data_IF_427196839941
#
_entry.id   IF_427196839941
#
_cell.length_a   1.000
_cell.length_b   1.000
_cell.length_c   1.000
_cell.angle_alpha   90.00
_cell.angle_beta   90.00
_cell.angle_gamma   90.00
#
_symmetry.space_group_name_H-M   'P 1'
#
loop_
_entity.id
_entity.type
_entity.pdbx_description
1 polymer ?
#
# COMPACT_ATOMS: atom_id res chain seq x y z
N UNK A 1 37.79 -50.56 -63.09
CA UNK A 1 37.21 -51.03 -62.00
C UNK A 1 36.28 -50.14 -62.03
N UNK A 2 35.25 -50.58 -62.62
CA UNK A 2 34.14 -49.26 -62.99
C UNK A 2 33.45 -49.54 -62.05
N UNK A 3 32.96 -48.55 -61.27
CA UNK A 3 32.36 -48.51 -59.79
C UNK A 3 30.73 -48.83 -60.02
N UNK A 4 29.97 -49.48 -59.03
CA UNK A 4 28.61 -49.52 -59.27
C UNK A 4 27.56 -47.81 -59.50
N UNK A 5 28.89 -46.61 -59.62
CA UNK A 5 27.98 -45.50 -59.72
C UNK A 5 27.88 -45.02 -61.22
N UNK A 6 29.11 -45.94 -62.04
CA UNK A 6 28.89 -45.64 -63.30
C UNK A 6 27.91 -46.49 -64.04
N UNK A 7 26.34 -46.91 -63.52
CA UNK A 7 25.42 -47.45 -64.00
C UNK A 7 24.19 -46.89 -63.73
N UNK A 8 24.11 -45.97 -62.30
CA UNK A 8 23.24 -45.11 -62.20
C UNK A 8 23.49 -43.64 -63.07
N UNK A 9 24.61 -43.35 -63.77
CA UNK A 9 24.41 -41.95 -64.88
C UNK A 9 24.69 -40.81 -63.79
N UNK A 10 25.15 -41.14 -62.67
CA UNK A 10 25.49 -39.84 -61.64
C UNK A 10 27.20 -39.65 -61.79
N UNK A 11 27.18 -38.74 -61.87
CA UNK A 11 28.68 -38.01 -61.80
C UNK A 11 29.42 -37.95 -60.54
N UNK A 12 30.26 -38.78 -60.23
CA UNK A 12 31.52 -38.47 -58.83
C UNK A 12 31.10 -37.18 -58.13
N UNK A 13 31.24 -36.38 -59.71
CA UNK A 13 31.14 -34.69 -58.76
C UNK A 13 29.92 -34.34 -57.84
N UNK A 14 28.52 -34.79 -58.52
CA UNK A 14 27.33 -34.43 -58.03
C UNK A 14 27.12 -34.83 -56.48
N UNK A 15 27.94 -36.10 -56.18
CA UNK A 15 27.89 -36.78 -54.81
C UNK A 15 28.51 -36.16 -54.06
N UNK A 16 30.24 -35.70 -54.23
CA UNK A 16 30.38 -34.55 -53.48
C UNK A 16 30.06 -33.84 -52.93
N UNK A 17 29.68 -33.11 -54.31
CA UNK A 17 28.82 -31.61 -53.71
C UNK A 17 27.39 -31.84 -52.77
N UNK A 18 26.73 -33.24 -52.83
CA UNK A 18 25.48 -33.00 -51.80
C UNK A 18 26.15 -33.83 -50.51
N UNK A 19 27.15 -33.92 -50.64
CA UNK A 19 27.88 -34.83 -49.19
C UNK A 19 28.42 -33.31 -48.87
N UNK A 20 28.97 -33.04 -49.53
CA UNK A 20 29.59 -31.47 -48.37
C UNK A 20 28.54 -30.55 -48.34
N UNK A 21 27.20 -30.26 -48.73
CA UNK A 21 25.62 -29.39 -48.46
C UNK A 21 25.71 -30.55 -47.31
N UNK A 22 25.74 -31.94 -46.97
CA UNK A 22 25.15 -32.01 -45.74
C UNK A 22 26.16 -32.20 -44.59
N UNK A 23 27.18 -32.02 -44.73
CA UNK A 23 28.30 -31.25 -43.83
C UNK A 23 28.26 -29.97 -43.42
N UNK A 24 28.26 -29.13 -43.99
CA UNK A 24 27.91 -27.98 -44.37
C UNK A 24 26.67 -27.83 -42.97
N UNK A 25 25.63 -28.14 -43.48
CA UNK A 25 23.98 -28.31 -42.45
C UNK A 25 24.55 -28.57 -41.27
N UNK A 26 24.97 -29.70 -41.18
CA UNK A 26 25.53 -30.79 -39.96
C UNK A 26 26.22 -29.55 -39.46
N UNK A 27 27.10 -29.25 -39.53
CA UNK A 27 28.41 -28.00 -39.08
C UNK A 27 27.27 -26.95 -38.34
N UNK A 28 26.40 -26.22 -39.04
CA UNK A 28 25.46 -25.00 -39.16
C UNK A 28 24.52 -25.94 -37.14
N UNK A 29 23.61 -26.61 -37.48
CA UNK A 29 23.47 -27.61 -36.54
C UNK A 29 24.02 -27.65 -35.39
N UNK A 30 24.80 -28.53 -35.33
CA UNK A 30 25.86 -28.35 -34.50
C UNK A 30 26.10 -27.07 -33.40
N UNK A 31 26.51 -26.10 -34.39
CA UNK A 31 26.58 -24.65 -33.97
C UNK A 31 25.32 -24.15 -32.56
N UNK A 32 24.52 -24.51 -33.74
CA UNK A 32 23.31 -23.98 -33.21
C UNK A 32 22.66 -24.95 -31.79
N UNK A 33 23.18 -26.05 -31.92
CA UNK A 33 22.85 -26.84 -30.62
C UNK A 33 23.55 -26.67 -29.33
N UNK A 34 24.96 -26.42 -29.81
CA UNK A 34 25.79 -26.15 -28.82
C UNK A 34 25.76 -24.63 -28.39
N UNK A 35 25.13 -23.29 -28.87
CA UNK A 35 24.57 -22.41 -28.02
C UNK A 35 23.64 -22.06 -27.33
N UNK A 36 22.72 -23.17 -27.56
CA UNK A 36 21.52 -23.41 -26.92
C UNK A 36 21.82 -24.19 -25.90
N UNK A 37 22.45 -25.29 -25.68
CA UNK A 37 23.07 -25.76 -24.55
C UNK A 37 24.22 -25.08 -23.75
N UNK A 38 24.68 -24.31 -23.84
CA UNK A 38 25.74 -23.25 -23.11
C UNK A 38 24.52 -22.18 -23.09
N UNK A 39 23.81 -21.83 -23.16
CA UNK A 39 22.66 -20.92 -22.52
C UNK A 39 22.05 -21.28 -21.62
N UNK A 40 21.51 -23.24 -21.71
CA UNK A 40 20.96 -23.29 -20.52
C UNK A 40 22.06 -23.74 -19.17
N UNK A 41 22.96 -24.31 -19.71
CA UNK A 41 24.36 -24.68 -18.51
C UNK A 41 24.43 -23.13 -18.04
N UNK A 42 24.60 -22.10 -18.39
CA UNK A 42 24.59 -20.93 -17.82
C UNK A 42 23.45 -20.73 -17.29
N UNK A 43 21.84 -20.75 -17.21
CA UNK A 43 21.30 -20.32 -16.94
C UNK A 43 20.56 -21.68 -15.15
N UNK A 44 21.15 -22.73 -15.63
CA UNK A 44 20.95 -23.58 -14.89
C UNK A 44 22.21 -24.01 -13.82
N UNK A 45 23.60 -23.12 -13.73
CA UNK A 45 24.60 -22.56 -12.94
C UNK A 45 24.34 -21.63 -12.29
N UNK A 46 23.48 -20.63 -12.77
CA UNK A 46 23.33 -19.05 -11.99
C UNK A 46 21.87 -19.35 -10.86
N UNK A 47 21.41 -20.49 -11.59
CA UNK A 47 20.05 -21.16 -10.30
C UNK A 47 20.81 -21.86 -9.38
N UNK A 48 21.82 -22.50 -9.61
CA UNK A 48 22.70 -23.70 -8.59
C UNK A 48 23.76 -22.87 -7.90
N UNK A 49 24.07 -21.66 -7.99
CA UNK A 49 25.53 -21.18 -8.16
C UNK A 49 25.42 -20.68 -6.14
N UNK A 50 25.96 -21.45 -5.60
CA UNK A 50 26.11 -21.31 -3.61
C UNK A 50 25.46 -22.86 -3.44
N UNK A 51 24.32 -23.57 -3.94
CA UNK A 51 23.83 -24.79 -3.08
C UNK A 51 23.43 -25.64 -3.92
N UNK A 52 24.21 -26.93 -2.84
CA UNK A 52 23.79 -28.52 -3.72
C UNK A 52 21.98 -28.56 -3.43
N UNK A 53 21.84 -29.35 -4.36
CA UNK A 53 20.21 -29.72 -4.37
C UNK A 53 19.91 -30.25 -3.10
N UNK A 54 20.70 -30.78 -1.76
CA UNK A 54 20.13 -30.87 -0.61
C UNK A 54 20.36 -29.81 0.18
N UNK A 55 21.04 -28.81 -0.17
CA UNK A 55 20.44 -27.10 0.42
C UNK A 55 19.83 -26.44 -0.10
N UNK A 56 19.11 -26.53 -1.01
CA UNK A 56 17.95 -26.56 -1.90
C UNK A 56 16.64 -26.59 -0.91
N UNK A 57 16.42 -27.69 -0.89
CA UNK A 57 15.20 -28.21 -0.28
C UNK A 57 15.13 -27.40 1.30
N UNK A 58 16.43 -28.03 1.96
CA UNK A 58 16.43 -27.18 3.30
C UNK A 58 16.33 -25.88 3.69
N UNK A 59 16.56 -25.20 2.38
CA UNK A 59 16.36 -23.30 1.79
C UNK A 59 15.04 -23.50 1.91
N UNK A 60 14.10 -24.29 1.19
CA UNK A 60 12.63 -24.18 0.93
C UNK A 60 11.87 -24.21 2.06
N UNK A 61 12.53 -24.89 3.32
CA UNK A 61 11.57 -25.55 4.24
C UNK A 61 12.08 -24.11 5.13
N UNK A 62 12.38 -23.62 5.10
CA UNK A 62 13.13 -22.50 6.08
C UNK A 62 12.42 -21.47 5.72
N UNK A 63 12.21 -21.19 4.51
CA UNK A 63 11.76 -20.09 3.90
C UNK A 63 9.91 -20.63 4.41
N UNK A 64 9.48 -21.42 4.13
CA UNK A 64 8.29 -21.90 3.99
C UNK A 64 7.45 -21.50 5.78
N UNK A 65 8.46 -21.56 6.87
CA UNK A 65 8.78 -21.91 7.96
C UNK A 65 8.47 -20.02 8.30
N UNK A 66 9.23 -19.33 7.92
CA UNK A 66 9.60 -18.09 8.09
C UNK A 66 8.05 -16.98 7.61
N UNK A 67 7.53 -18.04 6.42
CA UNK A 67 6.44 -17.37 5.60
C UNK A 67 5.48 -17.49 6.52
N UNK A 68 5.20 -18.56 7.16
CA UNK A 68 4.21 -19.19 7.62
C UNK A 68 4.08 -17.98 9.02
N UNK A 69 5.85 -17.96 9.63
CA UNK A 69 5.56 -17.09 11.21
C UNK A 69 5.48 -16.06 10.58
N UNK A 70 5.36 -14.79 9.30
CA UNK A 70 4.88 -13.56 8.66
C UNK A 70 3.67 -13.87 8.98
N UNK A 71 3.08 -14.80 8.05
CA UNK A 71 0.77 -15.20 8.23
C UNK A 71 0.58 -15.00 9.06
N UNK A 72 1.17 -15.25 10.17
CA UNK A 72 0.30 -15.49 11.64
C UNK A 72 0.74 -14.16 12.52
N UNK A 73 2.28 -13.18 12.22
CA UNK A 73 2.22 -12.25 12.87
C UNK A 73 0.98 -11.07 12.04
N UNK A 74 1.02 -11.33 10.82
CA UNK A 74 0.21 -10.34 9.91
C UNK A 74 -1.26 -10.63 10.13
N UNK A 75 -1.81 -11.84 10.79
CA UNK A 75 -3.18 -11.88 11.44
C UNK A 75 -3.31 -11.69 12.79
N UNK A 76 -2.57 -11.69 13.50
CA UNK A 76 -2.10 -10.71 14.66
C UNK A 76 -2.16 -9.30 14.69
N UNK A 77 -1.60 -8.91 14.06
CA UNK A 77 -1.95 -7.33 13.85
C UNK A 77 -3.07 -7.17 13.32
N UNK A 78 -3.45 -7.88 11.97
CA UNK A 78 -5.16 -7.39 11.50
C UNK A 78 -6.01 -7.27 13.00
N UNK A 79 -5.98 -8.38 13.98
CA UNK A 79 -7.15 -8.11 15.08
C UNK A 79 -6.67 -7.01 16.17
N UNK A 80 -5.42 -7.06 16.33
CA UNK A 80 -5.07 -5.64 17.10
C UNK A 80 -5.54 -4.13 16.63
N UNK A 81 -5.12 -4.31 15.38
CA UNK A 81 -6.12 -3.34 14.31
C UNK A 81 -7.23 -3.05 14.70
N UNK A 82 -7.85 -4.01 14.27
CA UNK A 82 -9.69 -3.69 14.74
C UNK A 82 -9.74 -3.40 15.99
N UNK A 83 -8.77 -3.98 17.13
CA UNK A 83 -9.29 -3.01 18.23
C UNK A 83 -8.69 -2.12 18.96
N UNK A 84 -8.19 -1.47 18.23
CA UNK A 84 -7.69 -0.22 18.51
C UNK A 84 -8.94 0.65 17.46
N UNK A 85 -9.17 0.46 16.45
CA UNK A 85 -10.31 1.17 15.90
C UNK A 85 -11.36 1.15 16.40
N UNK A 86 -11.81 -0.24 16.76
CA UNK A 86 -13.15 -0.19 17.78
C UNK A 86 -13.01 1.12 19.29
N UNK A 87 -11.66 0.31 20.07
CA UNK A 87 -11.40 1.38 21.10
C UNK A 87 -11.43 3.35 20.81
N UNK A 88 -11.26 3.43 19.19
CA UNK A 88 -11.03 4.57 18.57
C UNK A 88 -12.39 5.26 18.77
N UNK A 89 -13.61 4.82 18.65
CA UNK A 89 -14.68 5.10 18.08
C UNK A 89 -15.09 6.25 19.02
N UNK A 90 -15.15 6.17 20.41
CA UNK A 90 -15.62 6.13 21.29
C UNK A 90 -14.44 7.57 21.71
N UNK A 91 -13.66 7.50 21.15
CA UNK A 91 -12.45 8.85 21.32
C UNK A 91 -12.87 10.06 20.82
N UNK A 92 -13.04 11.19 21.09
CA UNK A 92 -12.81 12.21 20.51
C UNK A 92 -12.22 12.50 19.12
N UNK A 93 -12.77 13.12 18.53
CA UNK A 93 -11.68 13.06 16.97
C UNK A 93 -12.22 14.38 16.10
N UNK A 94 -13.00 14.81 16.32
CA UNK A 94 -13.20 15.66 15.70
C UNK A 94 -13.33 17.37 16.82
N UNK A 95 -12.58 18.24 16.32
CA UNK A 95 -12.79 19.58 16.90
C UNK A 95 -13.20 20.91 16.29
N UNK A 96 -13.78 21.51 16.23
CA UNK A 96 -14.46 22.54 16.34
C UNK A 96 -13.86 23.52 17.29
N UNK A 97 -13.74 25.27 17.11
CA UNK A 97 -13.41 25.87 17.39
C UNK A 97 -14.02 27.21 16.81
N UNK A 98 -14.81 28.35 17.93
CA UNK A 98 -14.75 29.53 17.04
C UNK A 98 -15.06 30.68 18.15
N UNK A 99 -14.19 31.70 17.77
CA UNK A 99 -13.83 32.94 18.86
C UNK A 99 -14.98 34.21 18.50
N UNK A 100 -15.40 34.76 18.97
CA UNK A 100 -16.00 36.01 19.32
C UNK A 100 -16.24 36.85 20.35
N UNK A 101 -16.92 37.57 19.90
CA UNK A 101 -17.33 38.95 21.13
C UNK A 101 -18.82 38.83 21.63
N UNK A 102 -18.58 38.27 22.78
CA UNK A 102 -20.30 37.97 23.60
C UNK A 102 -20.70 38.93 23.88
N UNK A 103 -20.19 40.25 24.01
CA UNK A 103 -20.82 41.39 24.85
C UNK A 103 -20.47 42.80 24.10
N UNK A 104 -19.40 42.42 23.20
CA UNK A 104 -18.83 44.34 22.44
C UNK A 104 -17.97 44.80 23.27
N UNK A 105 -17.87 44.21 24.35
CA UNK A 105 -17.26 45.18 25.51
C UNK A 105 -15.52 45.67 25.58
N UNK A 106 -15.13 44.28 25.20
CA UNK A 106 -13.99 44.09 25.69
C UNK A 106 -12.56 44.44 24.25
N UNK A 107 -13.41 44.75 23.10
CA UNK A 107 -12.05 44.72 22.25
C UNK A 107 -11.40 43.72 21.71
N UNK A 108 -11.87 42.97 21.56
CA UNK A 108 -11.66 41.52 21.07
C UNK A 108 -12.40 39.94 21.06
N UNK A 109 -11.92 39.29 20.34
CA UNK A 109 -13.32 38.09 20.33
C UNK A 109 -12.27 37.41 21.90
N UNK A 110 -12.25 37.43 22.76
CA UNK A 110 -11.79 36.45 23.93
C UNK A 110 -12.95 35.76 24.28
N UNK A 111 -14.16 35.46 24.38
CA UNK A 111 -15.29 34.52 23.60
C UNK A 111 -14.84 33.33 22.83
N UNK A 112 -15.59 31.64 23.43
CA UNK A 112 -15.49 31.13 22.19
C UNK A 112 -16.32 29.79 22.79
N UNK A 113 -16.45 29.15 21.65
CA UNK A 113 -16.84 27.50 21.57
C UNK A 113 -16.27 26.78 20.89
N UNK A 114 -16.11 26.03 21.73
CA UNK A 114 -15.41 24.37 21.45
C UNK A 114 -16.30 23.24 21.55
N UNK A 115 -16.55 22.51 20.62
CA UNK A 115 -17.09 21.45 20.16
C UNK A 115 -15.95 20.44 20.29
N UNK A 116 -16.23 18.97 21.10
CA UNK A 116 -15.49 18.21 20.41
C UNK A 116 -16.49 16.76 20.27
N UNK A 117 -16.31 15.83 19.31
CA UNK A 117 -17.10 14.68 18.98
C UNK A 117 -16.47 13.63 18.63
N UNK A 118 -16.89 12.50 18.52
CA UNK A 118 -16.36 11.11 18.30
C UNK A 118 -16.30 11.26 16.90
N UNK A 119 -16.51 9.56 16.88
CA UNK A 119 -16.49 9.02 15.06
C UNK A 119 -17.82 9.41 14.94
N UNK A 120 -18.96 9.09 15.93
CA UNK A 120 -20.59 8.93 15.38
C UNK A 120 -20.96 10.48 15.89
N UNK A 121 -19.87 11.60 15.86
CA UNK A 121 -20.66 12.72 16.18
C UNK A 121 -21.49 12.88 17.77
N UNK A 122 -21.31 12.32 18.65
CA UNK A 122 -21.77 12.23 19.82
C UNK A 122 -20.38 13.02 20.53
N UNK A 123 -20.74 13.97 21.38
CA UNK A 123 -19.71 14.99 22.39
C UNK A 123 -20.40 15.91 22.99
N UNK A 124 -19.66 17.03 23.08
CA UNK A 124 -20.11 18.01 23.54
C UNK A 124 -19.92 19.35 23.29
N UNK A 125 -20.51 20.87 23.37
CA UNK A 125 -19.66 21.66 23.23
C UNK A 125 -19.68 23.00 24.61
N UNK A 126 -18.60 23.10 24.67
CA UNK A 126 -18.34 23.76 25.89
C UNK A 126 -17.76 25.39 25.27
N UNK A 127 -18.92 25.71 25.86
CA UNK A 127 -19.15 27.55 25.39
C UNK A 127 -18.31 28.29 26.82
N UNK A 128 -17.39 29.54 26.61
CA UNK A 128 -16.75 30.98 27.62
C UNK A 128 -16.97 31.93 27.08
N UNK A 129 -18.25 32.56 27.61
CA UNK A 129 -18.14 34.07 27.72
C UNK A 129 -17.42 35.11 28.40
N UNK A 130 -16.62 35.78 27.93
CA UNK A 130 -15.58 36.86 28.58
C UNK A 130 -16.77 38.00 28.77
N UNK A 131 -17.02 38.79 29.72
CA UNK A 131 -17.23 40.08 29.82
C UNK A 131 -16.41 41.10 30.99
N UNK A 132 -16.73 42.15 31.09
CA UNK A 132 -15.94 42.90 32.19
C UNK A 132 -15.92 42.24 33.55
N UNK A 133 -16.68 42.02 33.85
CA UNK A 133 -17.37 41.46 35.43
C UNK A 133 -17.09 40.05 35.49
N UNK A 134 -16.83 39.40 34.58
CA UNK A 134 -16.19 37.71 34.71
C UNK A 134 -16.80 36.97 33.53
N UNK A 135 -15.87 35.69 33.56
CA UNK A 135 -16.23 34.53 32.74
C UNK A 135 -17.31 33.40 32.82
N UNK A 136 -18.40 33.44 32.18
CA UNK A 136 -19.31 32.27 32.33
C UNK A 136 -19.25 31.44 31.22
N UNK A 137 -19.32 29.79 31.81
CA UNK A 137 -18.96 28.73 30.47
C UNK A 137 -19.91 27.50 31.10
N UNK A 138 -20.37 27.25 30.09
CA UNK A 138 -21.32 25.95 29.97
C UNK A 138 -21.06 24.96 28.99
N UNK A 139 -21.54 23.71 29.22
CA UNK A 139 -21.60 22.41 28.14
C UNK A 139 -23.06 22.21 27.91
N UNK A 140 -22.82 22.06 26.45
CA UNK A 140 -24.14 21.34 25.60
C UNK A 140 -23.83 19.97 25.34
N UNK A 141 -24.60 19.35 25.37
CA UNK A 141 -24.34 17.39 24.99
C UNK A 141 -24.99 17.73 23.76
N UNK A 142 -24.28 16.70 22.97
CA UNK A 142 -24.47 16.61 21.52
C UNK A 142 -24.59 15.51 21.26
N UNK A 143 -25.40 14.69 20.66
CA UNK A 143 -26.08 13.55 20.36
C UNK A 143 -26.10 13.34 18.78
N UNK A 144 -25.06 12.28 18.24
CA UNK A 144 -25.82 12.19 16.34
C UNK A 144 -25.77 13.49 15.92
N UNK A 145 -24.99 14.38 16.08
CA UNK A 145 -24.59 15.36 15.65
C UNK A 145 -25.72 16.64 15.98
N UNK A 146 -26.36 16.68 16.67
CA UNK A 146 -27.53 17.25 16.99
C UNK A 146 -27.81 17.62 18.54
N UNK A 147 -28.33 18.95 18.97
CA UNK A 147 -28.51 19.04 20.46
C UNK A 147 -29.77 19.38 20.87
N UNK A 148 -30.15 18.63 22.11
CA UNK A 148 -31.63 18.77 22.55
C UNK A 148 -31.78 20.32 22.94
N UNK A 149 -30.87 21.26 23.06
CA UNK A 149 -31.07 22.44 23.77
C UNK A 149 -30.48 23.28 22.51
N UNK A 150 -31.54 24.17 22.45
CA UNK A 150 -31.17 25.63 21.29
C UNK A 150 -29.64 25.69 21.46
N UNK A 151 -28.80 25.41 20.23
CA UNK A 151 -27.91 26.53 19.74
C UNK A 151 -27.43 28.15 19.59
N UNK A 152 -26.80 29.01 20.09
CA UNK A 152 -26.17 29.77 19.75
C UNK A 152 -25.73 29.80 18.09
N UNK A 153 -25.49 31.06 17.08
CA UNK A 153 -25.21 30.86 16.23
C UNK A 153 -23.44 30.53 15.98
N UNK A 154 -22.82 31.18 17.28
CA UNK A 154 -21.12 30.18 17.40
C UNK A 154 -21.04 28.80 17.70
N UNK A 155 -21.98 28.37 18.42
CA UNK A 155 -22.17 27.17 19.39
C UNK A 155 -22.71 26.63 17.21
N UNK A 156 -23.36 26.72 16.86
CA UNK A 156 -23.64 25.83 15.68
C UNK A 156 -22.60 25.91 14.80
N UNK A 157 -22.15 27.14 14.46
CA UNK A 157 -20.92 27.05 13.50
C UNK A 157 -20.04 26.45 13.81
N UNK A 158 -19.27 26.13 15.20
CA UNK A 158 -18.42 25.57 16.23
C UNK A 158 -18.72 23.71 15.80
N UNK A 159 -19.99 23.30 16.21
CA UNK A 159 -20.42 22.03 15.83
C UNK A 159 -20.00 21.57 13.98
N UNK A 160 -20.84 22.49 13.26
CA UNK A 160 -20.49 22.28 11.78
C UNK A 160 -18.83 22.28 11.45
N UNK A 161 -17.88 22.85 12.17
CA UNK A 161 -16.63 23.00 11.90
C UNK A 161 -16.20 21.50 12.46
N UNK A 162 -16.63 20.88 13.56
CA UNK A 162 -16.23 19.87 13.81
C UNK A 162 -16.44 18.41 12.99
N UNK A 163 -18.00 18.61 12.73
CA UNK A 163 -18.38 17.75 11.69
C UNK A 163 -18.02 17.57 10.50
N UNK A 164 -17.60 18.98 10.09
CA UNK A 164 -17.38 18.76 8.36
C UNK A 164 -15.89 19.18 8.98
N UNK A 165 -15.15 18.97 9.26
CA UNK A 165 -13.49 18.81 9.64
C UNK A 165 -12.98 18.98 8.25
N UNK A 166 -13.12 20.44 7.44
CA UNK A 166 -11.64 20.43 5.77
C UNK A 166 -10.49 19.80 6.17
N UNK A 167 -10.82 18.20 5.33
CA UNK A 167 -8.92 18.29 4.88
C UNK A 167 -8.20 18.91 5.23
N UNK A 168 -7.24 19.48 6.32
CA UNK A 168 -6.12 20.24 6.04
C UNK A 168 -5.63 19.61 5.20
N UNK A 169 -4.98 19.97 3.66
CA UNK A 169 -4.28 19.54 2.89
C UNK A 169 -3.16 20.16 2.74
N UNK A 170 -1.89 19.71 3.90
CA UNK A 170 -0.87 20.02 3.84
C UNK A 170 -0.04 20.06 2.76
N UNK A 171 -0.72 19.60 1.83
CA UNK A 171 0.02 19.78 -0.05
C UNK A 171 0.12 21.12 -0.90
N UNK A 172 -0.99 21.92 -0.07
CA UNK A 172 -0.93 22.98 -0.30
C UNK A 172 0.19 24.60 0.02
N UNK A 173 1.27 24.02 0.93
CA UNK A 173 1.89 25.07 1.30
C UNK A 173 3.30 24.48 1.33
N UNK A 174 3.57 23.83 0.51
CA UNK A 174 5.14 23.42 0.34
C UNK A 174 5.56 23.96 -1.34
#
# INVERSE_FOLDING_TARGET
MNGILGSLGIDPFYLFVVVFIILAVLIVLYVLLNERYRKLQRSYATFMKGKNGKNLEKSFFARFEELEEVAELAQENREEIKMIYKKMEGHYQKAGIVKYDAFHEMGGELSFALAMLDENDNGWIFNAMHSREGCYTYIKEIINGESYIELAEEERQCLEKAMYQEEYDIKKEM
#
